data_IF_394812313943
#
_entry.id   IF_394812313943
#
_cell.length_a   1.000
_cell.length_b   1.000
_cell.length_c   1.000
_cell.angle_alpha   90.00
_cell.angle_beta   90.00
_cell.angle_gamma   90.00
#
_symmetry.space_group_name_H-M   'P 1'
#
loop_
_entity.id
_entity.type
_entity.pdbx_description
1 polymer ?
#
# COMPACT_ATOMS: atom_id res chain seq x y z
N UNK A 1 -8.56 9.59 -5.98
CA UNK A 1 -8.42 11.17 -5.37
C UNK A 1 -7.71 11.13 -4.56
N UNK A 2 -6.32 10.95 -4.69
CA UNK A 2 -5.74 10.35 -3.75
C UNK A 2 -5.22 12.17 -2.95
N UNK A 3 -5.42 13.13 -3.75
CA UNK A 3 -5.12 14.62 -4.00
C UNK A 3 -5.96 14.71 -2.41
N UNK A 4 -7.03 14.51 -2.57
CA UNK A 4 -8.21 15.16 -1.85
C UNK A 4 -8.39 14.73 -0.51
N UNK A 5 -8.14 13.23 -0.68
CA UNK A 5 -7.86 12.75 0.75
C UNK A 5 -6.67 13.04 1.66
N UNK A 6 -5.34 13.23 0.95
CA UNK A 6 -4.26 13.62 1.45
C UNK A 6 -4.57 15.24 1.93
N UNK A 7 -4.84 16.16 1.58
CA UNK A 7 -5.54 17.04 1.50
C UNK A 7 -6.44 17.76 3.18
N UNK A 8 -7.27 16.29 3.11
CA UNK A 8 -7.77 16.31 3.95
C UNK A 8 -7.22 15.20 5.49
N UNK A 9 -6.26 14.53 5.31
CA UNK A 9 -5.52 14.33 6.20
C UNK A 9 -4.72 15.44 6.85
N UNK A 10 -3.80 16.21 5.85
CA UNK A 10 -2.88 17.12 6.33
C UNK A 10 -4.05 18.21 7.59
N UNK A 11 -4.91 18.72 6.91
CA UNK A 11 -5.51 19.78 7.57
C UNK A 11 -6.42 19.45 8.99
N UNK A 12 -6.70 17.83 8.85
CA UNK A 12 -7.48 17.06 10.22
C UNK A 12 -6.32 17.09 10.97
N UNK A 13 -5.41 16.63 10.63
CA UNK A 13 -4.00 16.39 11.28
C UNK A 13 -3.64 17.88 12.18
N UNK A 14 -3.28 18.99 11.44
CA UNK A 14 -3.40 19.91 11.71
C UNK A 14 -3.90 20.76 12.48
N UNK A 15 -5.23 20.77 12.56
CA UNK A 15 -6.66 20.66 13.28
C UNK A 15 -6.58 20.14 14.52
N UNK A 16 -6.21 18.80 14.67
CA UNK A 16 -6.32 17.98 15.94
C UNK A 16 -4.94 18.38 16.75
N UNK A 17 -4.34 18.63 15.81
CA UNK A 17 -2.85 18.58 16.90
C UNK A 17 -3.19 20.60 17.63
N UNK A 18 -3.74 21.08 17.36
CA UNK A 18 -4.39 22.69 17.47
C UNK A 18 -5.03 22.19 18.39
N UNK A 19 -5.98 21.44 18.05
CA UNK A 19 -6.83 21.08 19.55
C UNK A 19 -6.69 20.94 20.71
N UNK A 20 -5.88 19.36 20.58
CA UNK A 20 -4.58 19.04 21.34
C UNK A 20 -3.86 20.43 22.53
N UNK A 21 -3.09 21.06 21.44
CA UNK A 21 -2.28 21.76 22.13
C UNK A 21 -3.00 22.89 23.03
N UNK A 22 -4.67 23.36 22.59
CA UNK A 22 -5.26 23.90 23.42
C UNK A 22 -6.13 23.75 24.62
N UNK A 23 -6.55 22.61 24.54
CA UNK A 23 -6.57 21.31 25.49
C UNK A 23 -5.58 21.48 26.66
N UNK A 24 -4.40 21.17 26.27
CA UNK A 24 -3.01 21.13 27.09
C UNK A 24 -3.00 23.01 27.54
N UNK A 25 -2.89 23.62 27.08
CA UNK A 25 -2.75 25.05 27.70
C UNK A 25 -4.17 25.44 28.36
N UNK A 26 -5.38 25.01 28.33
CA UNK A 26 -6.79 25.49 29.35
C UNK A 26 -6.09 24.71 30.41
N UNK A 27 -5.75 23.21 30.40
CA UNK A 27 -5.78 22.58 31.76
C UNK A 27 -4.51 22.62 32.59
N UNK A 28 -3.70 23.14 31.51
CA UNK A 28 -2.42 23.94 32.50
C UNK A 28 -2.95 25.26 33.40
N UNK A 29 -3.64 26.09 32.43
CA UNK A 29 -3.55 27.05 33.04
C UNK A 29 -5.30 27.34 34.35
N UNK A 30 -5.88 26.19 33.80
CA UNK A 30 -6.90 26.45 34.37
C UNK A 30 -7.46 24.83 34.85
N UNK A 31 -6.89 24.35 35.83
CA UNK A 31 -6.84 22.73 36.21
C UNK A 31 -8.03 22.12 37.07
N UNK A 32 -9.03 23.01 37.24
CA UNK A 32 -10.15 22.92 38.27
C UNK A 32 -11.33 23.09 37.09
N UNK A 33 -11.11 23.78 36.08
CA UNK A 33 -12.44 24.11 35.36
C UNK A 33 -12.48 23.28 34.02
N UNK A 34 -13.61 23.21 33.74
CA UNK A 34 -14.37 21.73 32.93
C UNK A 34 -13.51 22.63 31.24
N UNK A 35 -13.70 21.75 29.83
CA UNK A 35 -13.16 22.17 29.36
C UNK A 35 -14.28 23.01 28.48
N UNK A 36 -13.71 23.76 27.92
CA UNK A 36 -14.57 24.79 26.75
C UNK A 36 -15.08 24.30 25.84
N UNK A 37 -16.26 24.70 25.44
CA UNK A 37 -17.27 23.92 24.62
C UNK A 37 -16.46 24.05 22.84
N UNK A 38 -15.98 25.39 22.54
CA UNK A 38 -14.85 25.80 21.66
C UNK A 38 -14.06 25.11 21.26
N UNK A 39 -13.29 24.03 22.32
CA UNK A 39 -12.30 23.62 22.18
C UNK A 39 -12.69 21.50 22.18
N UNK A 40 -14.11 21.48 22.35
CA UNK A 40 -14.76 19.97 22.49
C UNK A 40 -14.92 20.15 20.84
N UNK A 41 -15.88 21.30 20.28
CA UNK A 41 -16.22 20.98 18.84
C UNK A 41 -14.94 21.02 18.16
N UNK A 42 -14.00 22.23 18.43
CA UNK A 42 -12.73 21.65 17.39
C UNK A 42 -11.96 20.48 17.27
N UNK A 43 -12.00 19.58 18.56
CA UNK A 43 -11.60 18.43 18.31
C UNK A 43 -12.82 17.48 18.15
N UNK A 44 -13.89 17.64 18.27
CA UNK A 44 -15.15 16.56 17.08
C UNK A 44 -14.74 16.83 15.75
N UNK A 45 -14.97 17.56 15.09
CA UNK A 45 -14.84 18.11 13.87
C UNK A 45 -13.53 17.88 12.87
N UNK A 46 -11.97 18.06 14.10
CA UNK A 46 -10.80 17.62 13.55
C UNK A 46 -10.90 16.31 13.58
N UNK A 47 -11.17 14.85 14.51
CA UNK A 47 -11.61 13.67 14.46
C UNK A 47 -12.40 13.23 13.15
N UNK A 48 -13.51 13.87 12.91
CA UNK A 48 -14.52 13.82 11.72
C UNK A 48 -13.76 14.22 10.27
N UNK A 49 -13.11 14.96 10.40
CA UNK A 49 -12.21 15.35 8.93
C UNK A 49 -11.57 14.59 8.99
N UNK A 50 -10.38 14.41 9.89
CA UNK A 50 -9.43 13.42 9.99
C UNK A 50 -9.37 11.61 9.25
N UNK A 51 -10.60 11.37 10.20
CA UNK A 51 -11.30 10.09 9.97
C UNK A 51 -12.07 10.07 8.04
N UNK A 52 -12.32 11.17 8.39
CA UNK A 52 -12.85 11.52 6.91
C UNK A 52 -12.09 10.86 5.39
N UNK A 53 -10.59 11.92 5.57
CA UNK A 53 -9.63 11.97 5.16
C UNK A 53 -8.49 10.74 4.62
N UNK A 54 -8.50 9.74 5.89
CA UNK A 54 -8.12 8.06 6.04
C UNK A 54 -9.09 7.38 5.60
N UNK A 55 -10.05 7.16 5.63
CA UNK A 55 -11.33 6.64 4.78
C UNK A 55 -11.35 6.86 2.98
N UNK A 56 -11.12 8.05 2.52
CA UNK A 56 -10.89 8.41 1.21
C UNK A 56 -9.53 8.46 0.50
N UNK A 57 -8.73 8.49 1.34
CA UNK A 57 -7.40 7.91 0.89
C UNK A 57 -7.14 6.12 0.93
N UNK A 58 -8.39 5.64 1.34
CA UNK A 58 -8.02 4.62 1.22
C UNK A 58 -7.63 3.06 -0.06
N UNK A 59 -6.95 2.54 -0.55
CA UNK A 59 -7.16 2.05 -1.91
C UNK A 59 -8.78 1.69 -1.61
N UNK A 60 -8.98 1.47 -3.29
CA UNK A 60 -10.16 0.45 -3.83
C UNK A 60 -10.11 -0.92 -2.83
N UNK A 61 -11.39 -1.46 -2.44
CA UNK A 61 -11.18 -3.07 -2.02
C UNK A 61 -11.17 -4.07 -3.74
N UNK A 62 -10.27 -4.61 -3.06
CA UNK A 62 -9.82 -6.19 -4.22
C UNK A 62 -11.35 -6.50 -4.24
N UNK A 63 -11.33 -7.35 -5.26
CA UNK A 63 -12.30 -8.43 -5.83
C UNK A 63 -12.45 -9.64 -4.38
N UNK A 64 -13.45 -10.07 -3.71
CA UNK A 64 -13.48 -11.36 -3.26
C UNK A 64 -13.21 -12.69 -3.84
N UNK A 65 -14.14 -12.84 -5.16
CA UNK A 65 -13.80 -13.67 -6.09
C UNK A 65 -13.00 -14.10 -6.62
N UNK A 66 -12.15 -15.20 -6.18
CA UNK A 66 -10.58 -15.28 -6.70
C UNK A 66 -10.55 -15.93 -7.84
N UNK A 67 -11.64 -16.32 -9.20
CA UNK A 67 -11.36 -16.19 -10.59
C UNK A 67 -11.85 -15.01 -11.19
N UNK A 68 -12.62 -14.25 -10.67
CA UNK A 68 -11.96 -12.45 -10.80
C UNK A 68 -10.93 -12.72 -10.79
N UNK A 69 -10.24 -11.78 -9.23
CA UNK A 69 -8.95 -11.52 -9.35
C UNK A 69 -7.90 -11.86 -10.13
N UNK A 70 -8.07 -13.62 -9.93
CA UNK A 70 -7.31 -14.43 -11.36
C UNK A 70 -7.11 -13.52 -12.56
N UNK A 71 -8.48 -14.10 -13.06
CA UNK A 71 -8.16 -13.01 -14.54
C UNK A 71 -8.17 -12.15 -14.38
N UNK A 72 -8.08 -11.00 -13.82
CA UNK A 72 -7.70 -9.83 -13.60
C UNK A 72 -6.33 -9.89 -13.47
N UNK A 73 -5.65 -10.29 -12.73
CA UNK A 73 -4.33 -10.25 -12.28
C UNK A 73 -3.33 -11.08 -13.73
N UNK A 74 -4.08 -11.69 -14.30
CA UNK A 74 -3.67 -12.42 -15.77
C UNK A 74 -3.65 -11.43 -17.19
N UNK A 75 -5.01 -10.72 -16.96
CA UNK A 75 -4.90 -9.52 -18.43
C UNK A 75 -4.01 -8.44 -18.21
N UNK A 76 -4.14 -7.79 -16.13
CA UNK A 76 -3.48 -6.68 -16.43
C UNK A 76 -1.81 -6.63 -15.62
N UNK A 77 -1.63 -7.83 -15.92
CA UNK A 77 0.00 -8.45 -15.16
C UNK A 77 -0.18 -8.08 -13.63
N UNK A 78 0.78 -8.60 -12.92
CA UNK A 78 0.99 -8.42 -11.72
C UNK A 78 1.66 -7.05 -11.55
N UNK A 79 0.63 -5.91 -10.97
CA UNK A 79 1.20 -4.71 -10.90
C UNK A 79 1.67 -4.62 -9.11
N UNK A 80 3.11 -4.44 -9.02
CA UNK A 80 3.90 -4.44 -8.12
C UNK A 80 2.53 -2.78 -7.24
N UNK A 81 1.49 -3.55 -6.07
CA UNK A 81 1.13 -2.92 -5.29
C UNK A 81 2.17 -2.20 -4.11
N UNK A 82 2.17 -1.08 -4.16
CA UNK A 82 2.53 -0.06 -3.31
C UNK A 82 3.80 -0.31 -3.04
N UNK A 83 4.64 0.11 -4.40
CA UNK A 83 5.96 0.93 -4.86
C UNK A 83 7.05 0.20 -3.93
N UNK A 84 7.26 -1.30 -3.45
CA UNK A 84 8.27 -1.55 -2.81
C UNK A 84 9.14 -2.88 -3.65
N UNK A 85 9.81 -2.08 -4.89
CA UNK A 85 11.19 -3.20 -4.79
C UNK A 85 12.07 -3.11 -3.70
N UNK A 86 11.68 -4.40 -3.65
CA UNK A 86 13.09 -5.03 -3.16
C UNK A 86 14.33 -4.67 -3.40
N UNK A 87 15.87 -4.16 -2.98
CA UNK A 87 17.17 -4.25 -3.84
C UNK A 87 17.70 -5.49 -4.79
N UNK A 88 17.00 -6.34 -4.15
CA UNK A 88 17.77 -7.93 -5.41
C UNK A 88 16.70 -7.97 -6.68
N UNK A 89 15.55 -7.40 -7.04
CA UNK A 89 14.64 -7.47 -8.05
C UNK A 89 13.66 -8.58 -8.03
N UNK A 90 13.64 -9.35 -7.05
CA UNK A 90 12.51 -9.62 -7.10
C UNK A 90 11.58 -9.35 -6.58
N UNK A 91 10.10 -9.34 -6.88
CA UNK A 91 8.80 -8.64 -6.07
C UNK A 91 8.92 -9.63 -5.03
N UNK A 92 8.43 -8.63 -3.82
CA UNK A 92 8.14 -9.27 -2.76
C UNK A 92 6.53 -10.15 -2.77
N UNK A 93 6.19 -10.66 -2.38
CA UNK A 93 4.80 -11.64 -2.49
C UNK A 93 4.26 -11.05 -2.08
N UNK A 94 3.78 -9.67 -2.63
CA UNK A 94 2.13 -8.85 -2.57
C UNK A 94 1.38 -10.04 -3.11
N UNK A 95 0.66 -10.75 -2.32
CA UNK A 95 -1.08 -10.98 -2.72
C UNK A 95 -0.85 -11.01 -4.26
N UNK A 96 -0.22 -12.64 -4.59
CA UNK A 96 -0.20 -12.89 -5.69
C UNK A 96 -0.74 -13.92 -5.90
N UNK A 97 -1.20 -14.31 -7.76
CA UNK A 97 -2.08 -15.32 -7.58
C UNK A 97 -1.52 -16.56 -7.11
N UNK A 98 -2.17 -17.03 -5.86
CA UNK A 98 -1.68 -18.24 -5.38
C UNK A 98 -1.29 -19.22 -5.94
N UNK A 99 -2.06 -19.71 -7.02
CA UNK A 99 -1.60 -20.33 -8.08
C UNK A 99 -0.60 -20.34 -9.21
N UNK A 100 -0.02 -19.28 -9.00
CA UNK A 100 1.32 -18.58 -9.84
C UNK A 100 2.34 -19.82 -9.52
N UNK A 101 2.49 -20.95 -8.13
CA UNK A 101 3.25 -21.75 -8.78
C UNK A 101 2.86 -22.53 -10.00
N UNK A 102 1.80 -22.87 -10.06
CA UNK A 102 1.43 -24.21 -10.82
C UNK A 102 1.38 -23.79 -12.45
N UNK A 103 2.28 -22.20 -12.69
CA UNK A 103 2.94 -21.91 -13.58
C UNK A 103 1.95 -22.14 -15.10
N UNK A 104 0.72 -21.79 -14.92
CA UNK A 104 -0.42 -21.87 -15.72
C UNK A 104 -0.81 -20.66 -16.66
N UNK A 105 -0.03 -19.60 -16.47
CA UNK A 105 -0.13 -18.36 -17.66
C UNK A 105 1.09 -18.74 -18.74
N UNK A 106 0.69 -18.97 -20.02
CA UNK A 106 1.02 -19.42 -20.93
C UNK A 106 1.87 -18.65 -21.58
N UNK A 107 2.49 -17.88 -20.94
CA UNK A 107 3.76 -16.75 -21.39
C UNK A 107 5.58 -16.86 -20.35
N UNK A 108 4.97 -17.97 -19.53
CA UNK A 108 6.18 -18.49 -19.16
C UNK A 108 6.54 -19.92 -17.77
N UNK A 109 6.82 -20.65 -17.47
CA UNK A 109 7.05 -22.41 -17.35
C UNK A 109 7.27 -21.55 -16.07
N UNK A 110 6.26 -20.91 -15.19
CA UNK A 110 6.32 -20.81 -14.06
C UNK A 110 5.87 -21.94 -12.93
N UNK A 111 6.03 -23.44 -13.36
CA UNK A 111 6.14 -24.83 -12.05
C UNK A 111 7.28 -24.31 -11.65
N UNK A 112 7.21 -23.80 -10.66
CA UNK A 112 8.28 -23.66 -9.32
C UNK A 112 9.11 -25.08 -9.20
N UNK A 113 8.51 -25.89 -9.57
CA UNK A 113 8.89 -27.37 -9.20
C UNK A 113 9.58 -27.89 -10.43
N UNK A 114 9.72 -27.67 -11.40
CA UNK A 114 10.21 -28.16 -13.07
C UNK A 114 10.88 -26.87 -13.37
N UNK A 115 12.31 -26.66 -13.20
CA UNK A 115 13.87 -25.85 -13.51
C UNK A 115 13.69 -26.36 -14.72
N UNK A 116 13.20 -25.56 -16.02
CA UNK A 116 13.94 -25.79 -17.05
C UNK A 116 15.17 -25.63 -17.39
N UNK A 117 15.79 -26.64 -16.74
CA UNK A 117 17.61 -26.99 -16.78
C UNK A 117 18.41 -26.18 -18.38
N UNK A 118 17.57 -26.63 -19.60
CA UNK A 118 17.75 -26.13 -20.63
C UNK A 118 17.92 -25.01 -21.35
N UNK A 119 16.72 -24.04 -20.71
CA UNK A 119 16.59 -22.76 -21.20
C UNK A 119 17.76 -21.56 -20.12
N UNK A 120 18.37 -22.23 -18.85
CA UNK A 120 19.00 -21.93 -17.79
C UNK A 120 20.26 -21.82 -18.46
N UNK A 121 20.80 -23.12 -18.71
CA UNK A 121 21.56 -23.24 -19.22
C UNK A 121 22.36 -22.48 -20.68
N UNK A 122 21.21 -22.51 -21.69
CA UNK A 122 21.56 -21.42 -22.49
C UNK A 122 21.65 -19.66 -22.26
N UNK A 123 20.79 -19.47 -21.21
CA UNK A 123 21.31 -18.09 -20.88
C UNK A 123 22.51 -17.59 -19.85
N UNK A 124 22.92 -19.09 -19.12
CA UNK A 124 24.59 -19.08 -18.59
C UNK A 124 25.14 -19.12 -19.91
N UNK A 125 25.29 -19.46 -20.58
CA UNK A 125 26.10 -19.98 -21.88
C UNK A 125 26.50 -18.63 -22.56
N UNK A 126 24.96 -17.87 -23.03
CA UNK A 126 25.19 -16.89 -23.05
C UNK A 126 25.83 -15.59 -22.68
N UNK A 127 25.20 -15.12 -21.38
CA UNK A 127 25.53 -14.36 -20.48
C UNK A 127 27.37 -14.83 -19.99
N UNK A 128 28.52 -15.92 -19.73
CA UNK A 128 29.29 -16.45 -20.51
C UNK A 128 30.18 -16.01 -21.32
N UNK A 129 29.49 -16.02 -22.41
CA UNK A 129 30.04 -15.51 -23.65
C UNK A 129 30.13 -14.02 -23.94
N UNK A 130 29.06 -13.44 -23.21
CA UNK A 130 29.04 -12.05 -22.99
C UNK A 130 29.76 -11.31 -21.66
N UNK A 131 31.10 -12.56 -21.39
CA UNK A 131 31.57 -11.53 -20.42
C UNK A 131 31.75 -11.09 -19.24
N UNK A 132 30.06 -11.66 -18.94
CA UNK A 132 29.67 -11.32 -17.59
C UNK A 132 29.38 -9.45 -16.89
N UNK A 133 29.03 -8.68 -18.07
CA UNK A 133 28.41 -7.54 -17.58
C UNK A 133 27.11 -7.91 -17.83
N UNK A 134 26.35 -7.88 -16.72
CA UNK A 134 24.60 -7.38 -16.29
C UNK A 134 24.61 -5.77 -16.76
#
# INVERSE_FOLDING_TARGET
MAFGGAALNIIGALFLAHAIYSAHEHTTTFPTSPLPLDITIELLVSVLLLSTGIVFSSPALKPIQWAQWSGKISREGQQPEAGKKTREGEQILGDGDMFAFLGLDGYGEGRRGFWDVRGKRKEYVGWVKAGGRA
#
